data_IF_443007505522
#
_entry.id   IF_443007505522
#
_cell.length_a   1.000
_cell.length_b   1.000
_cell.length_c   1.000
_cell.angle_alpha   90.00
_cell.angle_beta   90.00
_cell.angle_gamma   90.00
#
_symmetry.space_group_name_H-M   'P 1'
#
loop_
_entity.id
_entity.type
_entity.pdbx_description
1 polymer ?
#
# COMPACT_ATOMS: atom_id res chain seq x y z
N UNK A 1 -24.56 -19.29 17.64
CA UNK A 1 -24.71 -18.34 16.88
C UNK A 1 -24.40 -18.96 16.32
N UNK A 2 -25.73 -18.13 15.34
CA UNK A 2 -26.02 -18.07 13.94
C UNK A 2 -25.40 -17.16 13.04
N UNK A 3 -24.73 -17.76 12.06
CA UNK A 3 -24.09 -16.94 10.47
C UNK A 3 -24.92 -15.66 9.92
N UNK A 4 -26.07 -16.49 9.78
CA UNK A 4 -27.31 -15.50 9.50
C UNK A 4 -27.17 -14.11 10.16
N UNK A 5 -27.46 -14.22 11.44
CA UNK A 5 -27.49 -13.49 12.42
C UNK A 5 -26.33 -12.30 12.37
N UNK A 6 -24.88 -13.01 11.94
CA UNK A 6 -23.83 -12.01 11.53
C UNK A 6 -23.96 -10.92 10.46
N UNK A 7 -25.00 -11.58 9.47
CA UNK A 7 -24.85 -11.04 7.91
C UNK A 7 -26.37 -10.05 8.20
N UNK A 8 -27.23 -10.35 9.07
CA UNK A 8 -28.17 -9.73 9.14
C UNK A 8 -27.95 -7.83 9.87
N UNK A 9 -26.94 -8.46 11.15
CA UNK A 9 -25.94 -6.99 11.87
C UNK A 9 -24.82 -6.46 10.61
N UNK A 10 -24.23 -6.93 10.25
CA UNK A 10 -23.60 -5.67 9.27
C UNK A 10 -24.85 -5.40 8.20
N UNK A 11 -25.87 -5.90 7.60
CA UNK A 11 -26.84 -5.28 6.91
C UNK A 11 -27.49 -3.74 7.50
N UNK A 12 -27.77 -4.18 9.02
CA UNK A 12 -28.17 -2.83 9.57
C UNK A 12 -27.41 -1.87 10.08
N UNK A 13 -25.82 -2.32 10.40
CA UNK A 13 -24.70 -1.59 10.46
C UNK A 13 -24.47 -0.49 9.06
N UNK A 14 -24.62 -0.85 7.86
CA UNK A 14 -24.75 -0.35 6.63
C UNK A 14 -25.79 0.76 6.24
N UNK A 15 -26.97 0.00 6.58
CA UNK A 15 -28.50 0.66 6.05
C UNK A 15 -28.91 1.57 7.34
N UNK A 16 -28.07 1.96 8.57
CA UNK A 16 -28.27 2.72 9.87
C UNK A 16 -29.75 2.54 10.00
N UNK A 17 -30.40 1.80 9.60
CA UNK A 17 -32.21 1.91 9.97
C UNK A 17 -32.27 -0.29 10.08
N UNK A 18 -32.86 -0.75 10.51
CA UNK A 18 -33.95 -1.75 10.81
C UNK A 18 -34.54 -2.22 9.67
N UNK A 19 -35.75 -1.29 9.50
CA UNK A 19 -36.53 -1.84 8.81
C UNK A 19 -35.98 -1.25 6.83
N UNK A 20 -34.66 -0.01 6.66
CA UNK A 20 -33.99 -0.47 5.15
C UNK A 20 -33.60 -2.01 5.26
N UNK A 21 -32.54 -2.11 6.11
CA UNK A 21 -31.76 -3.57 6.52
C UNK A 21 -33.25 -4.48 5.69
N UNK A 22 -34.32 -4.60 6.55
CA UNK A 22 -34.79 -5.99 6.35
C UNK A 22 -35.53 -5.77 5.20
N UNK A 23 -35.92 -4.58 3.87
CA UNK A 23 -36.27 -4.53 2.95
C UNK A 23 -34.74 -5.06 2.23
N UNK A 24 -33.81 -4.68 2.27
CA UNK A 24 -32.42 -4.83 1.67
C UNK A 24 -32.29 -6.58 1.62
N UNK A 25 -32.96 -7.03 2.92
CA UNK A 25 -32.35 -8.76 3.28
C UNK A 25 -34.11 -9.86 2.53
N UNK A 26 -35.04 -8.86 2.12
CA UNK A 26 -36.02 -9.07 1.35
C UNK A 26 -37.15 -9.90 3.12
N UNK A 27 -37.24 -9.52 4.00
CA UNK A 27 -37.53 -10.18 4.76
C UNK A 27 -38.36 -9.11 5.82
N UNK A 28 -39.72 -9.65 6.85
CA UNK A 28 -40.20 -8.60 7.61
C UNK A 28 -39.55 -7.98 9.03
N UNK A 29 -39.63 -6.91 9.02
CA UNK A 29 -38.92 -6.09 9.64
C UNK A 29 -38.45 -6.92 11.32
N UNK A 30 -40.16 -7.24 12.42
CA UNK A 30 -39.98 -7.94 12.92
C UNK A 30 -39.44 -9.22 13.42
N UNK A 31 -39.14 -10.13 12.24
CA UNK A 31 -38.31 -11.03 12.35
C UNK A 31 -36.48 -10.63 12.29
N UNK A 32 -36.32 -9.91 11.38
CA UNK A 32 -34.89 -8.97 11.62
C UNK A 32 -34.80 -8.68 12.99
N UNK A 33 -35.52 -7.37 13.76
CA UNK A 33 -35.39 -7.40 15.05
C UNK A 33 -35.32 -7.97 16.15
N UNK A 34 -36.04 -8.89 15.96
CA UNK A 34 -35.92 -10.38 16.74
C UNK A 34 -34.48 -11.28 16.55
N UNK A 35 -34.17 -11.21 15.67
CA UNK A 35 -32.94 -12.01 15.34
C UNK A 35 -31.77 -11.66 15.70
N UNK A 36 -31.87 -10.04 15.85
CA UNK A 36 -30.57 -9.14 16.12
C UNK A 36 -30.69 -9.18 17.70
N UNK A 37 -32.24 -8.92 18.46
CA UNK A 37 -32.21 -9.42 19.78
C UNK A 37 -31.31 -10.75 20.51
N UNK A 38 -31.91 -11.69 19.89
CA UNK A 38 -31.71 -13.07 20.13
C UNK A 38 -30.03 -13.20 19.72
N UNK A 39 -29.43 -12.67 19.02
CA UNK A 39 -27.73 -12.13 18.63
C UNK A 39 -26.98 -11.63 19.67
N UNK A 40 -27.81 -10.32 20.21
CA UNK A 40 -27.11 -9.52 21.17
C UNK A 40 -27.16 -10.39 22.70
N UNK A 41 -28.33 -10.92 23.11
CA UNK A 41 -28.61 -12.12 24.36
C UNK A 41 -27.46 -13.17 24.37
N UNK A 42 -27.45 -13.72 22.86
CA UNK A 42 -26.05 -14.54 22.95
C UNK A 42 -24.93 -14.57 22.98
N UNK A 43 -24.36 -13.21 22.60
CA UNK A 43 -23.12 -12.77 22.66
C UNK A 43 -23.10 -11.58 24.00
N UNK A 44 -24.02 -11.27 25.16
CA UNK A 44 -24.03 -10.75 25.97
C UNK A 44 -23.87 -9.02 25.99
N UNK A 45 -24.13 -8.51 24.96
CA UNK A 45 -23.69 -6.96 24.18
C UNK A 45 -24.82 -6.23 23.66
N UNK A 46 -25.37 -5.36 24.30
CA UNK A 46 -25.25 -4.49 22.78
C UNK A 46 -24.63 -4.12 21.83
N UNK A 47 -25.32 -4.48 20.57
CA UNK A 47 -24.47 -4.20 19.06
C UNK A 47 -24.82 -2.86 18.74
N UNK A 48 -26.26 -2.97 18.85
CA UNK A 48 -26.72 -1.65 18.19
C UNK A 48 -27.59 -0.51 19.33
N UNK A 49 -27.56 0.73 19.36
CA UNK A 49 -28.18 1.80 19.84
C UNK A 49 -29.19 2.71 19.46
N UNK A 50 -30.64 2.94 19.73
CA UNK A 50 -30.95 4.33 18.62
C UNK A 50 -30.44 5.42 19.14
N UNK A 51 -30.07 6.41 18.11
CA UNK A 51 -29.90 7.82 18.13
C UNK A 51 -30.51 8.38 16.79
N UNK A 52 -30.55 9.88 17.00
CA UNK A 52 -31.11 10.99 16.41
C UNK A 52 -30.81 10.41 14.43
N UNK A 53 -29.47 10.00 14.22
CA UNK A 53 -29.12 9.44 13.09
C UNK A 53 -29.70 8.12 12.60
N UNK A 54 -30.08 7.69 13.75
CA UNK A 54 -31.07 6.32 13.03
C UNK A 54 -30.46 4.77 14.33
N UNK A 55 -30.12 4.19 13.39
CA UNK A 55 -29.45 2.66 14.64
C UNK A 55 -28.34 2.83 13.92
N UNK A 56 -27.48 2.90 15.63
CA UNK A 56 -25.89 3.16 15.56
C UNK A 56 -25.19 2.46 16.11
N UNK A 57 -23.85 1.28 15.59
CA UNK A 57 -23.05 0.44 16.44
C UNK A 57 -22.91 0.92 17.83
N UNK A 58 -23.14 0.52 19.07
CA UNK A 58 -22.36 0.83 20.09
C UNK A 58 -20.39 0.84 20.04
N UNK A 59 -19.83 1.10 21.07
CA UNK A 59 -18.48 0.80 21.08
C UNK A 59 -17.91 -0.26 21.17
N UNK A 60 -18.77 -1.49 21.58
CA UNK A 60 -18.17 -2.84 21.64
C UNK A 60 -19.40 -3.74 20.31
N UNK A 61 -20.57 -3.30 19.99
CA UNK A 61 -20.72 -3.20 18.82
C UNK A 61 -19.85 -3.19 17.16
N UNK A 62 -19.36 -1.64 17.24
CA UNK A 62 -18.43 -1.42 16.05
C UNK A 62 -17.08 -2.72 16.32
N UNK A 63 -16.31 -2.81 17.70
CA UNK A 63 -15.71 -4.12 17.47
C UNK A 63 -16.05 -5.39 17.43
N UNK A 64 -17.37 -5.96 17.27
CA UNK A 64 -18.00 -7.11 17.19
C UNK A 64 -18.46 -7.24 15.66
N UNK A 65 -18.78 -6.38 15.58
CA UNK A 65 -18.74 -6.24 13.64
C UNK A 65 -17.58 -6.38 12.76
N UNK A 66 -16.77 -6.06 13.26
CA UNK A 66 -14.99 -6.09 12.84
C UNK A 66 -14.91 -7.68 12.77
N UNK A 67 -15.09 -8.04 13.68
CA UNK A 67 -14.96 -10.06 13.67
C UNK A 67 -16.19 -10.63 13.26
N UNK A 68 -17.52 -10.29 13.00
CA UNK A 68 -18.34 -10.82 12.38
C UNK A 68 -17.85 -10.90 11.12
N UNK A 69 -17.62 -9.49 10.87
CA UNK A 69 -17.16 -9.84 9.12
C UNK A 69 -15.94 -10.50 8.75
N UNK A 70 -14.90 -10.92 9.83
CA UNK A 70 -13.65 -11.66 9.29
C UNK A 70 -14.16 -13.32 9.24
N UNK A 71 -15.71 -13.33 9.96
CA UNK A 71 -15.99 -14.83 10.06
C UNK A 71 -16.90 -15.17 8.97
N UNK A 72 -17.79 -14.22 8.82
CA UNK A 72 -18.03 -14.41 7.13
C UNK A 72 -17.26 -14.19 6.22
N UNK A 73 -16.29 -13.75 6.28
CA UNK A 73 -15.43 -13.86 4.65
C UNK A 73 -14.46 -15.13 5.13
N UNK A 74 -13.83 -16.14 5.85
CA UNK A 74 -13.57 -17.53 6.25
C UNK A 74 -14.78 -18.14 6.33
N UNK A 75 -15.70 -17.87 6.36
CA UNK A 75 -17.19 -19.11 5.87
C UNK A 75 -17.04 -18.92 3.92
N UNK A 76 -17.12 -17.95 3.58
CA UNK A 76 -16.87 -17.86 2.49
C UNK A 76 -15.64 -18.21 1.81
N UNK A 77 -14.82 -18.08 2.64
CA UNK A 77 -12.84 -18.90 1.88
C UNK A 77 -13.60 -20.74 1.96
N UNK A 78 -14.30 -20.64 3.05
CA UNK A 78 -14.36 -22.17 3.15
C UNK A 78 -14.92 -22.83 2.42
N UNK A 79 -15.52 -22.22 1.41
CA UNK A 79 -17.15 -22.66 1.07
C UNK A 79 -16.30 -22.82 -0.76
N UNK A 80 -15.44 -22.04 -0.80
CA UNK A 80 -14.54 -22.00 -2.26
C UNK A 80 -13.55 -22.98 -2.04
N UNK A 81 -12.90 -23.38 -1.10
CA UNK A 81 -11.99 -24.99 -0.99
C UNK A 81 -12.35 -25.77 -2.04
N UNK A 82 -13.79 -25.98 -2.40
CA UNK A 82 -14.63 -27.33 -3.05
C UNK A 82 -14.42 -27.19 -4.62
N UNK A 83 -14.42 -25.67 -4.93
CA UNK A 83 -14.51 -25.17 -6.57
C UNK A 83 -12.72 -25.07 -6.73
N UNK A 84 -12.98 -25.50 -8.03
CA UNK A 84 -11.51 -24.68 -9.03
C UNK A 84 -10.97 -23.66 -8.61
N UNK A 85 -10.30 -23.23 -8.07
CA UNK A 85 -9.53 -22.01 -8.11
C UNK A 85 -9.58 -21.21 -9.13
N UNK A 86 -10.70 -20.62 -9.53
CA UNK A 86 -10.99 -20.11 -11.11
C UNK A 86 -10.24 -18.56 -10.62
N UNK A 87 -10.14 -18.08 -9.23
CA UNK A 87 -9.99 -16.59 -8.72
C UNK A 87 -8.50 -16.18 -8.93
N UNK A 88 -8.38 -15.27 -9.05
CA UNK A 88 -7.34 -14.07 -9.15
C UNK A 88 -7.22 -13.39 -8.19
N UNK A 89 -6.83 -14.09 -7.26
CA UNK A 89 -6.54 -13.53 -6.01
C UNK A 89 -5.53 -13.39 -5.07
N UNK A 90 -5.11 -12.09 -4.54
CA UNK A 90 -3.92 -11.45 -3.47
C UNK A 90 -4.30 -10.47 -2.78
N UNK A 91 -3.83 -10.03 -1.58
CA UNK A 91 -3.95 -9.02 -0.77
C UNK A 91 -2.41 -8.82 -0.94
N UNK A 92 -2.41 -7.32 -1.29
CA UNK A 92 -0.79 -7.00 -1.27
C UNK A 92 -0.46 -5.74 -0.59
N UNK A 93 0.41 -5.78 0.56
CA UNK A 93 0.55 -4.44 1.68
C UNK A 93 2.00 -3.68 1.15
N UNK A 94 2.43 -2.55 0.12
CA UNK A 94 3.64 -2.24 -0.29
C UNK A 94 4.28 -0.65 0.44
N UNK A 95 5.31 -0.71 0.43
CA UNK A 95 5.75 1.15 0.41
C UNK A 95 5.74 2.04 -0.26
N UNK A 96 5.30 2.96 -0.20
CA UNK A 96 5.27 3.68 -1.85
C UNK A 96 6.81 3.71 -2.35
N UNK A 97 6.64 2.94 -3.48
CA UNK A 97 7.85 2.78 -4.23
C UNK A 97 7.25 2.38 -6.12
N UNK A 98 7.52 3.40 -6.84
CA UNK A 98 7.45 3.90 -7.96
C UNK A 98 7.52 2.82 -9.12
N UNK A 99 8.79 1.64 -8.70
CA UNK A 99 8.70 0.31 -9.45
C UNK A 99 8.20 -0.44 -9.24
N UNK A 100 8.00 -0.78 -7.41
CA UNK A 100 6.72 -1.86 -7.16
C UNK A 100 5.31 -1.81 -7.43
N UNK A 101 4.81 0.09 -7.64
CA UNK A 101 3.82 0.12 -8.23
C UNK A 101 3.61 0.12 -9.74
N UNK A 102 4.93 0.19 -10.50
CA UNK A 102 4.54 -0.32 -12.08
C UNK A 102 4.56 -2.14 -12.06
N UNK A 103 5.35 -2.73 -11.51
CA UNK A 103 5.48 -4.31 -11.54
C UNK A 103 3.59 -4.67 -11.24
N UNK A 104 2.65 -3.56 -10.45
CA UNK A 104 1.65 -4.20 -9.66
C UNK A 104 1.16 -3.80 -11.07
N UNK A 105 1.23 -2.34 -11.77
CA UNK A 105 -0.03 -2.17 -12.87
C UNK A 105 0.68 -3.07 -14.04
N UNK A 106 1.64 -3.95 -13.75
CA UNK A 106 1.96 -4.29 -15.00
C UNK A 106 0.82 -6.22 -14.92
N UNK A 107 1.35 -6.66 -13.82
CA UNK A 107 0.21 -7.66 -13.21
C UNK A 107 -1.11 -7.41 -13.53
N UNK A 108 -1.77 -5.98 -13.60
CA UNK A 108 -3.06 -5.52 -13.93
C UNK A 108 -3.35 -5.40 -15.00
N UNK A 109 -2.49 -5.28 -15.92
CA UNK A 109 -2.28 -5.22 -17.51
C UNK A 109 -2.40 -6.84 -18.07
N UNK A 110 -1.72 -7.84 -16.80
CA UNK A 110 -1.68 -9.50 -17.94
C UNK A 110 -2.80 -9.83 -17.25
N UNK A 111 -3.97 -9.87 -16.05
CA UNK A 111 -4.94 -10.43 -15.73
C UNK A 111 -5.94 -10.92 -16.83
N UNK A 112 -6.43 -11.99 -16.10
CA UNK A 112 -7.08 -12.77 -17.20
C UNK A 112 -8.86 -12.30 -17.21
N UNK A 113 -9.53 -11.38 -18.06
CA UNK A 113 -10.94 -10.45 -17.41
C UNK A 113 -12.26 -11.92 -17.06
N UNK A 114 -12.08 -12.58 -18.36
CA UNK A 114 -12.77 -14.12 -17.59
C UNK A 114 -12.83 -14.96 -16.48
N UNK A 115 -12.10 -14.33 -15.98
CA UNK A 115 -11.92 -15.10 -14.62
C UNK A 115 -11.95 -13.72 -13.49
N UNK A 116 -13.12 -14.16 -12.47
CA UNK A 116 -13.73 -13.57 -11.17
C UNK A 116 -11.98 -13.14 -10.61
N UNK A 117 -12.25 -11.49 -10.22
CA UNK A 117 -10.99 -10.99 -10.36
C UNK A 117 -11.17 -10.47 -8.25
N UNK A 118 -10.31 -10.73 -7.53
CA UNK A 118 -10.60 -9.79 -5.97
C UNK A 118 -8.98 -9.42 -5.67
N UNK A 119 -8.48 -8.42 -5.90
CA UNK A 119 -7.25 -8.18 -5.17
C UNK A 119 -7.29 -6.52 -4.69
N UNK A 120 -6.84 -7.09 -3.43
CA UNK A 120 -6.42 -5.49 -2.44
C UNK A 120 -4.91 -4.92 -2.83
N UNK A 121 -4.81 -3.94 -2.78
CA UNK A 121 -3.61 -3.69 -3.15
C UNK A 121 -3.44 -1.87 -1.95
N UNK A 122 -2.65 -2.14 -1.04
CA UNK A 122 -2.79 -1.25 -0.12
C UNK A 122 -1.43 -0.88 -0.05
N UNK A 123 -0.92 0.80 -0.47
CA UNK A 123 0.12 1.47 -0.40
C UNK A 123 0.15 1.80 1.24
N UNK A 124 1.36 1.50 1.78
CA UNK A 124 1.24 2.17 3.49
C UNK A 124 2.92 1.77 4.04
N UNK A 125 3.19 2.29 5.43
CA UNK A 125 4.25 2.47 5.78
C UNK A 125 4.74 1.39 6.10
N UNK A 126 6.20 0.56 6.65
CA UNK A 126 6.43 -0.01 6.46
C UNK A 126 6.24 -1.23 7.74
N UNK A 127 5.33 -0.15 9.27
CA UNK A 127 4.98 -1.09 10.24
C UNK A 127 3.95 -1.45 9.96
N UNK A 128 2.43 -0.41 9.17
CA UNK A 128 1.46 -1.03 8.75
C UNK A 128 1.53 -2.03 7.88
N UNK A 129 2.87 -1.60 7.10
CA UNK A 129 2.64 -3.15 6.24
C UNK A 129 3.28 -5.06 6.76
N UNK A 130 4.07 -4.81 8.23
CA UNK A 130 4.26 -6.27 8.93
C UNK A 130 3.01 -6.38 9.82
N UNK A 131 2.25 -5.53 10.22
CA UNK A 131 0.83 -5.27 10.72
C UNK A 131 -0.25 -5.99 9.88
N UNK A 132 -0.49 -5.37 8.55
CA UNK A 132 -1.81 -5.97 7.32
C UNK A 132 -0.83 -7.48 7.43
N UNK A 133 0.29 -7.97 6.81
CA UNK A 133 0.37 -9.70 7.08
C UNK A 133 0.84 -10.41 7.86
N UNK A 134 0.84 -9.79 9.20
CA UNK A 134 1.33 -10.56 10.46
C UNK A 134 -0.38 -10.96 11.14
N UNK A 135 -1.33 -9.65 10.73
CA UNK A 135 -2.62 -9.50 11.38
C UNK A 135 -3.90 -9.19 10.74
N UNK A 136 -3.91 -8.63 9.41
CA UNK A 136 -4.63 -8.95 8.62
C UNK A 136 -4.67 -9.65 7.12
N UNK A 137 -5.31 -9.65 6.50
CA UNK A 137 -5.42 -11.16 5.55
C UNK A 137 -4.86 -10.40 4.42
N UNK A 138 -3.49 -10.22 4.50
CA UNK A 138 -2.55 -9.49 3.50
C UNK A 138 -1.80 -10.72 3.77
N UNK A 139 -1.55 -11.43 2.25
CA UNK A 139 -0.83 -12.30 1.57
C UNK A 139 0.66 -12.16 1.49
N UNK A 140 1.21 -10.87 0.78
CA UNK A 140 2.61 -10.33 0.49
C UNK A 140 2.59 -9.35 1.62
N UNK A 141 3.30 -8.74 1.58
CA UNK A 141 4.11 -7.23 2.00
C UNK A 141 5.26 -6.61 1.45
N UNK A 142 5.72 -5.49 1.23
CA UNK A 142 7.01 -5.65 1.28
C UNK A 142 7.31 -3.89 2.27
N UNK A 143 8.78 -3.84 2.89
CA UNK A 143 8.93 -3.71 3.88
C UNK A 143 9.81 -2.52 3.52
N UNK A 144 9.66 -1.31 3.10
CA UNK A 144 11.52 -0.51 3.10
C UNK A 144 11.81 0.13 4.02
N UNK A 145 12.90 0.37 4.12
CA UNK A 145 13.77 1.23 5.59
C UNK A 145 14.99 1.64 5.37
N UNK A 146 15.67 2.45 6.14
CA UNK A 146 17.23 2.57 6.03
C UNK A 146 17.93 1.92 6.41
N UNK A 147 18.93 1.56 5.76
CA UNK A 147 19.59 0.59 6.23
C UNK A 147 20.09 0.63 7.73
N UNK A 148 20.23 1.93 7.97
CA UNK A 148 20.91 2.23 9.91
C UNK A 148 19.24 1.53 10.67
N UNK A 149 18.52 0.92 10.18
CA UNK A 149 16.99 0.50 10.83
C UNK A 149 16.99 -0.97 10.56
N UNK A 150 17.99 -1.85 10.07
CA UNK A 150 17.53 -2.92 9.54
C UNK A 150 17.37 -4.04 10.57
N UNK A 151 18.47 -3.56 11.60
CA UNK A 151 18.40 -4.48 12.97
C UNK A 151 16.87 -4.42 13.52
N UNK A 152 16.64 -3.49 13.72
CA UNK A 152 14.87 -2.91 14.44
C UNK A 152 13.64 -3.33 13.21
N UNK A 153 13.77 -3.25 11.91
CA UNK A 153 12.92 -4.31 11.36
C UNK A 153 13.33 -5.92 10.92
N UNK A 154 14.90 -6.37 11.18
CA UNK A 154 14.29 -7.60 10.69
C UNK A 154 13.70 -8.77 12.50
N UNK A 155 14.41 -8.05 13.06
CA UNK A 155 13.86 -8.91 14.68
C UNK A 155 12.31 -7.71 14.82
N UNK A 156 11.60 -6.93 14.44
CA UNK A 156 10.36 -7.01 14.28
C UNK A 156 9.76 -8.07 13.49
N UNK A 157 10.27 -8.23 11.87
CA UNK A 157 9.51 -8.87 11.31
C UNK A 157 9.64 -10.44 12.16
N UNK A 158 10.72 -10.64 12.63
CA UNK A 158 10.89 -12.16 12.84
C UNK A 158 10.09 -12.22 14.16
N UNK A 159 9.52 -11.22 15.07
CA UNK A 159 8.64 -11.28 16.37
C UNK A 159 7.73 -11.46 16.09
N UNK A 160 6.76 -10.86 14.71
CA UNK A 160 5.77 -11.02 14.21
C UNK A 160 5.47 -12.70 13.44
N UNK A 161 6.23 -13.81 13.26
CA UNK A 161 6.43 -14.77 12.95
C UNK A 161 6.88 -15.03 11.48
N UNK A 162 7.13 -13.61 10.91
CA UNK A 162 7.01 -13.54 9.51
C UNK A 162 8.29 -14.13 8.56
N UNK A 163 8.23 -14.84 7.31
CA UNK A 163 9.48 -15.09 6.79
C UNK A 163 9.93 -13.25 5.87
N UNK A 164 11.06 -13.19 5.48
CA UNK A 164 11.87 -11.80 4.83
C UNK A 164 12.91 -12.26 3.99
N UNK A 165 12.78 -12.18 2.70
CA UNK A 165 13.63 -11.82 1.65
C UNK A 165 13.77 -10.39 0.75
N UNK A 166 15.52 -10.56 1.24
CA UNK A 166 15.66 -9.03 0.50
C UNK A 166 15.59 -8.97 -1.23
N UNK A 167 14.74 -7.76 -1.24
CA UNK A 167 14.27 -7.24 -2.65
C UNK A 167 15.63 -6.63 -3.23
N UNK A 168 15.90 -5.29 -3.34
CA UNK A 168 16.92 -4.68 -3.45
C UNK A 168 17.27 -3.53 -2.29
N UNK A 169 18.65 -3.46 -2.45
CA UNK A 169 19.26 -2.19 -1.50
C UNK A 169 19.21 -0.86 -2.26
N UNK A 170 19.34 0.60 -2.23
CA UNK A 170 19.35 1.29 -3.41
C UNK A 170 19.56 2.41 -2.57
N UNK A 171 20.18 3.94 -3.10
CA UNK A 171 20.00 4.72 -3.31
C UNK A 171 18.80 5.59 -3.25
N UNK A 172 18.42 6.29 -2.73
CA UNK A 172 17.21 7.45 -3.17
C UNK A 172 17.97 8.58 -4.19
N UNK A 173 17.04 8.28 -4.83
CA UNK A 173 17.43 9.20 -6.40
C UNK A 173 16.33 10.66 -5.82
N UNK A 174 17.12 12.37 -6.49
CA UNK A 174 16.52 13.04 -6.57
C UNK A 174 15.50 13.25 -8.02
N UNK A 175 14.01 13.14 -7.70
CA UNK A 175 13.28 12.95 -9.01
C UNK A 175 12.35 14.71 -8.65
N UNK A 176 12.61 15.42 -9.98
CA UNK A 176 12.04 16.81 -10.42
C UNK A 176 11.35 17.41 -11.77
N UNK A 177 11.02 18.32 -12.02
CA UNK A 177 10.33 18.59 -13.33
C UNK A 177 11.37 18.47 -14.22
N UNK A 178 11.65 18.27 -15.63
CA UNK A 178 12.30 18.41 -16.90
C UNK A 178 12.41 20.28 -16.73
N UNK A 179 11.65 21.00 -16.09
CA UNK A 179 11.62 22.39 -16.42
C UNK A 179 12.10 23.15 -14.91
N UNK A 180 12.52 21.91 -13.94
CA UNK A 180 13.61 22.28 -12.67
C UNK A 180 14.72 23.25 -12.91
N UNK A 181 15.31 24.20 -12.56
CA UNK A 181 16.67 24.99 -13.00
C UNK A 181 17.62 23.89 -12.84
N UNK A 182 17.74 22.58 -11.48
CA UNK A 182 18.73 21.94 -11.74
C UNK A 182 18.60 20.72 -12.33
N UNK A 183 17.38 20.29 -13.16
CA UNK A 183 16.94 19.24 -14.29
C UNK A 183 18.48 19.28 -15.10
N UNK A 184 19.10 20.43 -15.95
CA UNK A 184 19.85 20.03 -17.06
C UNK A 184 21.64 19.92 -16.02
N UNK A 185 21.81 20.39 -14.82
CA UNK A 185 23.01 19.90 -14.00
C UNK A 185 23.62 18.20 -14.49
N UNK A 186 24.89 18.53 -14.64
CA UNK A 186 25.37 17.15 -14.66
C UNK A 186 25.49 15.85 -13.57
N UNK A 187 26.04 17.05 -12.04
CA UNK A 187 26.18 16.81 -11.03
C UNK A 187 25.34 17.27 -10.23
N UNK A 188 24.80 16.86 -8.92
CA UNK A 188 23.80 17.46 -8.32
C UNK A 188 24.52 16.81 -6.80
N UNK A 189 24.77 18.26 -5.91
CA UNK A 189 25.10 18.33 -4.98
C UNK A 189 24.02 18.63 -3.70
N UNK A 190 24.03 18.24 -2.76
CA UNK A 190 22.95 18.24 -1.87
C UNK A 190 22.54 19.78 -1.60
N UNK A 191 23.49 20.27 -1.47
CA UNK A 191 23.51 21.69 -0.89
C UNK A 191 22.63 22.89 -1.94
N UNK A 192 23.25 22.09 -3.23
CA UNK A 192 22.20 22.93 -4.36
C UNK A 192 20.43 22.83 -4.15
N UNK A 193 19.94 21.47 -3.57
CA UNK A 193 18.69 21.43 -3.49
C UNK A 193 18.41 22.64 -2.12
N UNK A 194 19.19 23.02 -1.21
CA UNK A 194 18.77 23.58 0.55
C UNK A 194 18.64 25.05 -0.19
N UNK A 195 18.98 25.53 -0.69
CA UNK A 195 19.43 27.03 -1.41
C UNK A 195 17.91 27.28 -2.31
N UNK A 196 17.36 26.61 -3.07
CA UNK A 196 16.46 27.35 -3.59
C UNK A 196 15.22 26.23 -4.16
N UNK A 197 15.11 25.24 -3.59
CA UNK A 197 14.22 24.17 -4.21
C UNK A 197 13.28 24.01 -2.79
N UNK A 198 12.06 23.75 -3.04
CA UNK A 198 11.34 23.30 -2.23
C UNK A 198 10.99 21.29 -2.38
N UNK A 199 11.09 20.80 -1.49
CA UNK A 199 10.92 19.15 -0.89
C UNK A 199 9.29 19.20 -0.56
N UNK A 200 8.90 17.95 -1.63
CA UNK A 200 7.63 17.28 -1.80
C UNK A 200 8.25 15.98 -0.79
N UNK A 201 7.88 16.17 0.55
CA UNK A 201 8.05 14.76 1.35
C UNK A 201 6.45 14.53 1.64
N UNK A 202 7.07 12.69 1.91
CA UNK A 202 5.48 12.08 2.03
C UNK A 202 5.51 12.45 3.62
N UNK A 203 4.57 12.67 3.90
CA UNK A 203 3.80 12.56 5.37
C UNK A 203 3.62 11.02 5.69
N UNK A 204 3.92 10.68 6.63
CA UNK A 204 3.63 9.05 7.43
C UNK A 204 2.53 9.20 8.35
N UNK A 205 1.51 9.14 8.56
CA UNK A 205 0.07 9.33 9.45
C UNK A 205 0.73 8.25 10.49
N UNK A 206 1.51 7.07 10.25
CA UNK A 206 1.78 6.34 11.78
C UNK A 206 2.88 6.62 12.63
N UNK A 207 3.70 7.73 12.20
CA UNK A 207 4.83 8.03 13.15
C UNK A 207 4.67 9.65 13.46
N UNK A 208 3.76 9.86 15.03
CA UNK A 208 3.64 11.43 15.48
C UNK A 208 4.93 11.99 15.17
N UNK A 209 4.76 13.39 14.21
CA UNK A 209 5.78 14.01 13.69
C UNK A 209 6.68 15.03 15.14
N UNK A 210 7.49 14.03 15.15
CA UNK A 210 9.14 14.56 16.07
C UNK A 210 10.57 15.08 15.22
N UNK A 211 10.47 16.16 14.89
CA UNK A 211 11.81 16.45 13.99
C UNK A 211 13.07 15.93 14.35
N UNK A 212 13.72 15.59 15.72
CA UNK A 212 14.47 14.59 16.10
C UNK A 212 14.95 13.35 15.92
N UNK A 213 13.89 12.71 15.15
CA UNK A 213 13.79 11.34 14.73
C UNK A 213 13.62 11.01 13.11
N UNK A 214 14.16 11.98 12.29
CA UNK A 214 14.17 12.02 10.83
C UNK A 214 15.54 11.51 10.63
N UNK A 215 15.77 10.99 10.31
CA UNK A 215 17.22 9.92 9.67
C UNK A 215 16.96 9.51 8.52
N UNK A 216 17.14 10.91 7.58
CA UNK A 216 17.06 11.09 6.17
C UNK A 216 17.63 12.23 5.73
N UNK A 217 17.53 12.36 4.01
CA UNK A 217 18.10 13.24 3.30
C UNK A 217 17.49 14.52 3.47
N UNK A 218 16.64 14.47 4.18
CA UNK A 218 15.35 15.53 3.99
C UNK A 218 16.06 16.71 5.29
N UNK A 219 16.75 16.43 6.77
CA UNK A 219 17.00 16.78 7.98
C UNK A 219 17.08 18.39 7.33
N UNK A 220 17.91 18.87 7.19
CA UNK A 220 18.40 20.56 6.79
C UNK A 220 17.34 21.10 5.76
N UNK A 221 16.38 20.44 5.46
CA UNK A 221 15.34 21.53 4.12
C UNK A 221 14.67 22.61 4.88
N UNK A 222 14.38 23.67 4.64
CA UNK A 222 13.40 24.94 5.31
C UNK A 222 12.09 24.76 4.70
N UNK A 223 12.17 24.10 3.26
CA UNK A 223 11.38 24.31 2.35
C UNK A 223 10.86 23.26 2.17
N UNK A 224 9.38 22.80 2.65
CA UNK A 224 8.84 21.60 2.61
C UNK A 224 7.71 21.64 2.72
N UNK A 225 6.97 20.46 1.78
CA UNK A 225 5.33 20.52 1.57
C UNK A 225 5.36 18.66 1.93
N UNK A 226 4.70 18.60 3.00
CA UNK A 226 4.17 17.38 3.40
C UNK A 226 3.24 16.43 2.58
N UNK A 227 3.52 15.54 1.85
CA UNK A 227 1.96 15.21 0.97
C UNK A 227 2.23 13.80 1.81
N UNK A 228 0.41 13.36 2.13
CA UNK A 228 0.14 12.22 2.68
C UNK A 228 -0.68 11.23 1.29
N UNK A 229 -1.34 11.65 0.37
CA UNK A 229 -1.23 10.83 -0.74
C UNK A 229 -0.85 10.65 -1.82
N UNK A 230 -0.71 9.78 -2.42
CA UNK A 230 0.30 9.71 -3.65
C UNK A 230 -0.47 9.97 -5.25
N UNK A 231 -1.29 10.12 -4.85
CA UNK A 231 -2.43 10.11 -6.01
C UNK A 231 -2.03 11.43 -7.14
N UNK A 232 -1.36 12.44 -6.01
CA UNK A 232 -1.30 14.16 -6.87
C UNK A 232 0.54 14.12 -6.32
N UNK A 233 1.18 13.29 -6.44
CA UNK A 233 2.56 13.19 -6.33
C UNK A 233 3.50 13.76 -7.21
N UNK A 234 3.53 12.93 -8.23
CA UNK A 234 4.08 13.26 -9.79
C UNK A 234 3.36 14.68 -10.11
N UNK A 235 2.30 14.67 -10.48
CA UNK A 235 1.69 15.98 -10.38
C UNK A 235 1.88 17.58 -10.16
N UNK A 236 1.62 17.41 -8.78
CA UNK A 236 2.78 18.20 -7.70
C UNK A 236 4.11 18.60 -8.38
N UNK A 237 5.04 17.57 -8.79
CA UNK A 237 6.39 17.51 -8.66
C UNK A 237 6.34 18.35 -10.45
N UNK A 238 5.54 17.88 -11.37
CA UNK A 238 5.49 18.47 -12.95
C UNK A 238 5.11 19.87 -12.76
N UNK A 239 4.20 20.52 -11.93
CA UNK A 239 3.35 21.63 -11.86
C UNK A 239 4.06 22.66 -11.42
N UNK A 240 4.83 22.26 -10.08
CA UNK A 240 5.42 22.74 -9.70
C UNK A 240 7.00 22.70 -9.44
N UNK A 241 7.75 23.77 -10.64
CA UNK A 241 8.90 23.37 -11.20
C UNK A 241 10.26 23.47 -10.08
N UNK A 242 9.82 24.62 -9.08
CA UNK A 242 10.97 24.56 -7.93
C UNK A 242 11.26 23.09 -6.75
N UNK A 243 10.16 22.69 -7.17
CA UNK A 243 10.10 21.21 -6.47
C UNK A 243 11.09 20.35 -6.56
N UNK A 244 11.11 19.34 -5.65
CA UNK A 244 11.67 18.34 -5.93
C UNK A 244 11.06 16.91 -4.68
N UNK A 245 11.70 15.68 -4.84
CA UNK A 245 11.69 14.75 -3.97
C UNK A 245 12.25 13.64 -3.75
N UNK A 246 12.49 13.14 -2.75
CA UNK A 246 13.40 12.07 -3.03
C UNK A 246 12.70 10.48 -2.61
N UNK A 247 12.99 9.72 -3.71
CA UNK A 247 11.93 8.37 -4.34
C UNK A 247 13.26 7.03 -4.59
N UNK A 248 12.20 6.15 -4.46
CA UNK A 248 13.69 5.28 -5.00
C UNK A 248 13.45 5.17 -6.17
N UNK A 249 14.66 4.70 -7.22
CA UNK A 249 14.36 4.81 -8.47
C UNK A 249 13.09 4.15 -9.43
N UNK A 250 12.81 5.55 -10.15
CA UNK A 250 11.46 5.35 -10.88
C UNK A 250 11.80 5.27 -12.30
N UNK A 251 10.65 4.31 -12.94
CA UNK A 251 10.67 3.51 -14.50
C UNK A 251 10.95 4.70 -15.13
N UNK A 252 11.40 4.34 -16.07
CA UNK A 252 11.85 5.75 -17.21
C UNK A 252 10.42 5.91 -17.89
N UNK A 253 9.15 4.99 -18.23
CA UNK A 253 8.22 5.31 -18.70
C UNK A 253 6.95 6.46 -17.81
N UNK A 254 7.31 6.07 -16.23
CA UNK A 254 6.33 7.22 -15.84
C UNK A 254 7.24 8.01 -15.59
N UNK A 255 8.41 8.21 -15.47
CA UNK A 255 9.18 10.01 -15.58
C UNK A 255 9.21 10.66 -16.82
N UNK A 256 8.85 9.83 -17.81
CA UNK A 256 8.15 10.20 -19.09
C UNK A 256 7.16 11.02 -19.27
N UNK A 257 5.77 10.16 -18.91
CA UNK A 257 4.33 10.57 -18.59
C UNK A 257 4.69 11.55 -18.10
N UNK A 258 5.09 11.98 -16.82
CA UNK A 258 4.77 13.39 -15.85
C UNK A 258 5.72 14.15 -16.00
N UNK A 259 6.64 14.28 -17.28
CA UNK A 259 7.91 15.45 -18.03
C UNK A 259 8.77 15.08 -16.71
N UNK A 260 8.82 14.81 -15.69
CA UNK A 260 10.00 14.33 -14.54
C UNK A 260 11.43 13.89 -15.16
N UNK A 261 12.56 13.96 -14.29
CA UNK A 261 13.72 13.26 -14.37
C UNK A 261 14.47 13.08 -12.94
N UNK A 262 15.13 11.94 -13.13
CA UNK A 262 15.50 11.53 -11.87
C UNK A 262 17.36 12.06 -11.95
N UNK A 263 17.52 12.48 -10.62
CA UNK A 263 19.33 12.31 -10.59
C UNK A 263 19.75 11.92 -9.41
N UNK A 264 20.76 11.07 -9.64
CA UNK A 264 21.94 11.02 -8.18
C UNK A 264 21.96 12.21 -7.39
N UNK A 265 22.21 12.03 -6.24
CA UNK A 265 22.41 13.12 -5.67
C UNK A 265 23.19 12.61 -4.30
N UNK A 266 24.43 12.67 -4.05
CA UNK A 266 24.48 12.30 -2.22
C UNK A 266 24.30 12.74 -1.24
N UNK A 267 23.91 11.89 -0.08
CA UNK A 267 23.25 12.95 1.60
C UNK A 267 23.40 11.68 2.20
N UNK A 268 23.53 12.29 3.28
CA UNK A 268 23.70 11.53 4.24
C UNK A 268 22.49 10.78 4.62
N UNK A 269 22.31 9.42 4.93
CA UNK A 269 21.57 8.44 5.53
C UNK A 269 20.68 8.05 4.04
N UNK A 270 21.39 7.87 2.95
CA UNK A 270 20.20 7.92 1.71
C UNK A 270 20.31 6.57 1.33
N UNK A 271 20.45 5.45 2.16
CA UNK A 271 20.47 3.97 1.62
C UNK A 271 19.16 3.43 2.26
N UNK A 272 18.48 2.71 1.64
CA UNK A 272 16.92 1.91 1.64
C UNK A 272 17.86 0.43 1.29
N UNK A 273 16.61 -0.36 1.77
CA UNK A 273 16.51 -1.85 1.83
C UNK A 273 15.09 -1.92 1.43
N UNK A 274 14.38 -2.33 0.39
CA UNK A 274 12.87 -3.27 0.01
C UNK A 274 13.51 -4.68 0.17
N UNK A 275 12.32 -5.51 1.25
CA UNK A 275 12.32 -6.41 1.57
C UNK A 275 10.79 -7.54 0.97
N UNK A 276 10.92 -8.69 0.84
CA UNK A 276 9.61 -9.41 0.84
C UNK A 276 8.96 -9.51 1.70
N UNK A 277 7.24 -9.82 2.91
CA UNK A 277 7.83 -10.52 4.10
C UNK A 277 6.41 -11.02 3.76
N UNK A 278 6.10 -12.53 4.25
CA UNK A 278 5.05 -13.24 3.89
C UNK A 278 4.67 -13.81 5.44
N UNK A 279 4.09 -14.87 5.75
CA UNK A 279 3.70 -15.89 6.48
C UNK A 279 4.73 -17.32 6.28
N UNK A 280 4.85 -18.01 7.31
CA UNK A 280 6.20 -19.07 6.93
C UNK A 280 5.45 -20.34 6.28
N UNK A 281 4.19 -20.27 6.62
CA UNK A 281 3.03 -21.52 6.03
C UNK A 281 2.45 -20.93 5.05
N UNK A 282 2.52 -19.57 4.46
CA UNK A 282 1.69 -18.90 3.06
C UNK A 282 2.20 -19.88 1.95
N UNK A 283 1.43 -20.57 1.17
CA UNK A 283 1.69 -20.82 -0.13
C UNK A 283 1.45 -19.89 -1.59
N UNK A 284 2.42 -19.48 -2.07
CA UNK A 284 1.70 -18.29 -2.67
C UNK A 284 1.33 -18.65 -4.09
N UNK A 285 0.41 -17.95 -4.33
CA UNK A 285 -0.64 -18.18 -5.67
C UNK A 285 0.10 -17.90 -6.79
N UNK A 286 -0.75 -18.70 -8.13
CA UNK A 286 0.41 -18.29 -9.56
C UNK A 286 0.15 -16.73 -9.61
N UNK A 287 -0.58 -15.93 -8.79
CA UNK A 287 -1.05 -14.09 -9.05
C UNK A 287 0.31 -13.91 -8.33
N UNK A 288 0.53 -14.05 -7.58
CA UNK A 288 1.64 -13.61 -6.12
C UNK A 288 3.05 -13.98 -7.29
N UNK A 289 3.16 -15.10 -7.61
CA UNK A 289 4.60 -15.59 -8.46
C UNK A 289 3.94 -15.00 -9.68
N UNK A 290 3.44 -14.40 -10.51
CA UNK A 290 3.48 -13.32 -11.47
C UNK A 290 3.67 -12.03 -10.95
N UNK A 291 3.23 -11.55 -10.25
CA UNK A 291 3.17 -10.43 -9.52
C UNK A 291 5.33 -10.02 -8.69
N UNK A 292 5.28 -11.09 -8.61
CA UNK A 292 6.78 -11.24 -8.11
C UNK A 292 7.93 -11.23 -9.56
N UNK A 293 7.83 -11.98 -10.33
CA UNK A 293 8.10 -12.07 -11.79
C UNK A 293 8.49 -10.29 -11.91
N UNK A 294 7.36 -9.85 -12.25
CA UNK A 294 7.01 -8.25 -12.48
C UNK A 294 7.73 -7.52 -11.59
N UNK A 295 7.94 -7.37 -10.40
CA UNK A 295 8.85 -7.22 -9.36
C UNK A 295 10.39 -6.99 -9.72
N UNK A 296 10.62 -8.36 -10.06
CA UNK A 296 12.14 -8.84 -10.55
C UNK A 296 12.29 -7.99 -11.88
N UNK A 297 11.43 -7.81 -12.99
CA UNK A 297 11.65 -7.15 -14.10
C UNK A 297 11.75 -5.34 -13.92
N UNK A 298 10.50 -5.11 -13.08
CA UNK A 298 11.04 -3.85 -12.69
C UNK A 298 12.40 -3.43 -12.13
N UNK A 299 12.22 -3.83 -11.47
CA UNK A 299 13.65 -3.54 -10.18
C UNK A 299 14.93 -3.98 -11.33
N UNK A 300 15.31 -4.61 -12.10
CA UNK A 300 16.45 -5.03 -13.30
C UNK A 300 16.14 -3.81 -14.50
N UNK A 301 15.30 -3.04 -14.77
CA UNK A 301 14.87 -2.08 -15.30
C UNK A 301 15.46 -1.01 -14.90
N UNK A 302 15.08 -0.75 -13.61
CA UNK A 302 15.17 0.78 -12.75
C UNK A 302 16.67 0.91 -12.46
N UNK A 303 17.77 -0.58 -12.19
CA UNK A 303 19.29 -0.45 -11.92
C UNK A 303 20.01 -0.43 -13.18
N UNK A 304 19.16 -1.16 -14.42
CA UNK A 304 19.89 -0.47 -15.93
C UNK A 304 19.92 1.19 -16.10
N UNK A 305 18.97 1.32 -15.66
CA UNK A 305 18.61 2.82 -15.83
C UNK A 305 19.53 4.07 -15.09
N UNK A 306 19.80 3.16 -13.96
CA UNK A 306 20.77 4.13 -12.97
C UNK A 306 22.27 3.77 -13.85
N UNK A 307 22.83 2.99 -14.32
CA UNK A 307 24.43 2.34 -14.46
C UNK A 307 24.48 2.63 -15.81
N UNK A 308 23.62 3.54 -16.34
CA UNK A 308 23.59 4.33 -17.62
C UNK A 308 23.66 3.43 -18.94
N UNK A 309 23.48 2.28 -18.50
CA UNK A 309 23.61 1.10 -20.09
C UNK A 309 22.40 0.97 -20.52
N UNK A 310 21.06 1.77 -20.13
CA UNK A 310 19.63 1.79 -21.02
C UNK A 310 20.28 2.73 -22.15
N UNK A 311 21.24 3.95 -22.17
CA UNK A 311 21.05 5.05 -22.96
C UNK A 311 21.89 4.72 -24.06
N UNK A 312 22.51 3.54 -24.40
CA UNK A 312 22.91 3.08 -25.73
C UNK A 312 21.81 1.98 -26.57
N UNK A 313 20.57 1.46 -26.01
CA UNK A 313 19.94 0.98 -26.71
C UNK A 313 18.66 1.93 -27.30
N UNK A 314 18.27 2.71 -26.98
CA UNK A 314 17.24 4.01 -27.48
C UNK A 314 17.87 4.33 -28.85
N UNK A 315 19.24 4.69 -28.81
CA UNK A 315 19.75 5.35 -30.16
C UNK A 315 19.86 4.26 -31.25
N UNK A 316 19.62 3.28 -31.45
CA UNK A 316 19.76 2.15 -32.40
C UNK A 316 18.22 2.01 -32.92
N UNK A 317 17.40 2.30 -31.77
CA UNK A 317 16.04 2.02 -32.40
C UNK A 317 15.34 3.45 -33.23
N UNK A 318 15.89 4.44 -33.16
CA UNK A 318 15.22 5.61 -33.96
C UNK A 318 16.12 5.96 -35.58
N UNK A 319 17.01 4.80 -36.27
CA UNK A 319 17.60 4.47 -37.14
C UNK A 319 16.98 3.33 -38.31
N UNK A 320 16.13 2.92 -37.97
CA UNK A 320 15.22 2.21 -38.85
C UNK A 320 14.37 2.86 -39.29
#
# INVERSE_FOLDING_TARGET
MNTQHLRYAIEIARAKSISQAAANLFMAQPNLSKAIHELEENVGIEIFERSSKGVVPTAKGFEFLKYAKNVLEDIDKMKSLGEPQIFQQTNISIPRGSYISKAFADLVADLDTEKEINIHYCETNSKETVINVSENDYNLGIVRYQTIDEKYFMDYIKDKGLVAQPILTFKCVVVMSKAHPLAKRKSLKYEDLLENSVELIHGDNAVPYTDKTRTGPSINNRRRIFVYERGSQFELLSQAKSSYMWASPVPNDTLSAFGLVQKHCEAPNNEFKDVLIYKKDYKMTDIDEKFLEKLEMEKELVLKSLTGEGRKNEKNNNRT
#
